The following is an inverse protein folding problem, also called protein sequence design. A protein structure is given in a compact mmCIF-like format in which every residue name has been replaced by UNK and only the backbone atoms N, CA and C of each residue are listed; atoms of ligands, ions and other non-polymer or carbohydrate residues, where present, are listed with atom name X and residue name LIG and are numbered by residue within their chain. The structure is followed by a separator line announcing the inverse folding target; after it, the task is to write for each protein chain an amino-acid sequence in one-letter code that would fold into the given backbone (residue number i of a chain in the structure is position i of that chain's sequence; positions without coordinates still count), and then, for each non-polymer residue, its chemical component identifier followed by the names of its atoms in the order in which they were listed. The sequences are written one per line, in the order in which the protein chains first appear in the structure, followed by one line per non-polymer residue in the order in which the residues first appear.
data_IF_630491676177
#
_entry.id   IF_630491676177
#
_cell.length_a   1.000
_cell.length_b   1.000
_cell.length_c   1.000
_cell.angle_alpha   90.00
_cell.angle_beta   90.00
_cell.angle_gamma   90.00
#
_symmetry.space_group_name_H-M   'P 1'
#
loop_
_entity.id
_entity.type
_entity.pdbx_description
1 polymer ?
#
# COMPACT_ATOMS: atom_id res chain seq x y z
N UNK A 1 -1.94 0.50 12.41
CA UNK A 1 -1.72 0.27 10.98
C UNK A 1 -0.50 0.68 10.43
N UNK A 2 -0.04 2.10 10.63
CA UNK A 2 1.22 2.45 10.43
C UNK A 2 2.65 1.68 10.66
N UNK A 3 2.61 1.83 11.85
CA UNK A 3 3.65 0.56 13.00
C UNK A 3 3.92 -0.48 12.14
N UNK A 4 2.76 -1.09 12.03
CA UNK A 4 2.33 -2.50 11.48
C UNK A 4 3.14 -2.41 9.58
N UNK A 5 2.98 -1.23 9.23
CA UNK A 5 3.50 -1.64 7.59
C UNK A 5 4.91 -1.18 7.92
N UNK A 6 4.88 -0.29 8.73
CA UNK A 6 7.04 0.26 8.84
C UNK A 6 7.64 -0.72 9.17
N UNK A 7 7.55 -1.96 10.21
CA UNK A 7 8.40 -3.39 10.43
C UNK A 7 7.98 -4.70 9.48
N UNK A 8 6.80 -4.15 8.25
CA UNK A 8 6.72 -5.45 7.62
C UNK A 8 7.02 -5.18 6.33
N UNK A 9 7.07 -4.19 5.88
CA UNK A 9 7.64 -3.97 4.29
C UNK A 9 8.73 -2.88 3.72
N UNK A 10 9.56 -3.16 4.96
CA UNK A 10 11.35 -3.21 4.77
C UNK A 10 12.06 -4.67 3.93
N UNK A 11 11.06 -4.85 2.95
CA UNK A 11 11.62 -5.78 2.39
C UNK A 11 12.55 -5.47 0.90
N UNK A 12 13.37 -6.56 0.21
CA UNK A 12 14.07 -6.20 -0.88
C UNK A 12 13.34 -6.39 -1.75
N UNK A 13 13.37 -5.26 -2.89
CA UNK A 13 12.16 -4.86 -4.13
C UNK A 13 11.10 -3.88 -3.47
N UNK A 14 10.74 -3.30 -2.31
CA UNK A 14 9.87 -2.66 -2.00
C UNK A 14 10.82 -1.27 -1.88
N UNK A 15 10.12 -0.82 -2.50
CA UNK A 15 10.24 1.41 -2.65
C UNK A 15 9.74 1.86 -1.87
N UNK A 16 8.52 1.64 -1.53
CA UNK A 16 7.68 2.08 -0.51
C UNK A 16 6.64 1.93 -0.09
N UNK A 17 5.82 1.88 0.82
CA UNK A 17 4.86 1.66 1.80
C UNK A 17 4.05 2.95 2.06
N UNK A 18 2.70 2.90 2.09
CA UNK A 18 1.88 3.67 2.69
C UNK A 18 0.51 3.30 2.77
N UNK A 19 -0.28 4.25 3.31
CA UNK A 19 -1.80 3.81 3.30
C UNK A 19 -2.50 4.78 4.17
N UNK A 20 -3.47 4.28 4.56
CA UNK A 20 -4.35 4.84 5.29
C UNK A 20 -6.04 4.37 6.14
N UNK A 21 -6.82 5.11 6.54
CA UNK A 21 -8.37 4.27 6.64
C UNK A 21 -8.94 5.44 7.34
N UNK A 22 -10.45 4.84 7.08
CA UNK A 22 -11.41 5.93 7.53
C UNK A 22 -11.62 7.16 8.78
N UNK A 23 -11.36 8.24 8.26
CA UNK A 23 -11.21 9.39 9.27
C UNK A 23 -10.12 9.13 9.62
N UNK A 24 -8.60 8.80 9.53
CA UNK A 24 -7.66 8.96 9.75
C UNK A 24 -6.37 9.96 8.29
N UNK A 25 -5.55 10.18 8.83
CA UNK A 25 -5.09 10.99 7.63
C UNK A 25 -3.79 9.87 7.01
N UNK A 26 -4.01 10.01 5.66
CA UNK A 26 -3.16 9.46 4.80
C UNK A 26 -1.10 9.57 5.72
N UNK A 27 -0.58 8.10 5.24
CA UNK A 27 0.66 8.07 5.83
C UNK A 27 1.78 7.50 5.07
N UNK A 28 3.22 7.87 5.05
CA UNK A 28 3.90 7.01 3.78
C UNK A 28 4.95 6.26 5.06
N UNK A 29 4.66 4.97 5.23
CA UNK A 29 5.37 4.39 6.67
C UNK A 29 6.76 3.70 6.69
N UNK A 30 7.45 4.16 4.84
CA UNK A 30 8.21 3.56 4.47
C UNK A 30 8.82 4.35 2.83
N UNK A 31 9.94 4.85 2.60
CA UNK A 31 10.18 4.95 1.17
C UNK A 31 11.72 4.99 1.49
N UNK A 32 12.18 4.55 -0.03
CA UNK A 32 13.51 4.26 -0.43
C UNK A 32 14.18 5.67 -0.31
N UNK A 33 14.81 6.11 -0.43
CA UNK A 33 15.69 7.65 -0.57
C UNK A 33 15.82 7.59 -1.93
N UNK A 34 16.14 6.48 -2.79
CA UNK A 34 15.97 6.63 -4.20
C UNK A 34 14.38 7.16 -4.83
N UNK A 35 13.54 6.63 -4.15
CA UNK A 35 11.91 6.46 -4.65
C UNK A 35 11.61 7.85 -4.67
N UNK A 36 11.66 9.35 -5.32
CA UNK A 36 11.38 10.52 -5.19
C UNK A 36 9.89 10.51 -4.70
N UNK A 37 9.31 10.03 -5.81
CA UNK A 37 7.61 9.75 -5.51
C UNK A 37 7.06 9.44 -4.00
N UNK A 38 7.50 8.76 -3.97
CA UNK A 38 6.91 8.31 -2.55
C UNK A 38 6.55 8.89 -1.56
N UNK A 39 8.06 10.27 -1.27
CA UNK A 39 8.05 11.46 -0.28
C UNK A 39 7.57 12.32 -0.09
N UNK A 40 6.36 12.46 -1.24
CA UNK A 40 5.32 13.53 -1.28
C UNK A 40 4.39 13.27 -0.87
N UNK A 41 3.51 13.54 0.19
CA UNK A 41 2.34 13.33 0.78
C UNK A 41 1.14 13.51 -0.41
N UNK A 42 0.71 14.39 -1.22
CA UNK A 42 0.21 14.39 -2.17
C UNK A 42 -0.50 13.29 -2.85
N UNK A 43 0.97 12.41 -3.55
CA UNK A 43 0.95 10.91 -4.07
C UNK A 43 0.02 10.29 -3.69
N UNK A 44 0.30 9.68 -2.06
CA UNK A 44 -0.47 9.19 -1.09
C UNK A 44 -2.13 9.81 -1.53
N UNK A 45 -2.63 11.00 -0.78
CA UNK A 45 -3.32 11.73 -1.14
C UNK A 45 -4.36 11.31 -2.23
N UNK A 46 -3.75 10.91 -3.40
CA UNK A 46 -4.24 11.17 -4.22
C UNK A 46 -4.83 9.78 -4.55
N UNK A 47 -3.72 8.74 -4.07
CA UNK A 47 -3.97 7.10 -4.02
C UNK A 47 -5.70 7.19 -3.19
N UNK A 48 -5.54 8.20 -2.08
CA UNK A 48 -6.68 7.89 -1.56
C UNK A 48 -7.89 8.01 -1.71
N UNK A 49 -8.11 9.22 -2.73
CA UNK A 49 -8.97 9.83 -3.26
C UNK A 49 -9.54 8.89 -4.61
N UNK A 50 -8.52 8.31 -5.39
CA UNK A 50 -8.62 7.38 -6.55
C UNK A 50 -9.49 6.10 -5.44
N UNK A 51 -8.90 5.67 -4.97
CA UNK A 51 -9.53 4.46 -3.85
C UNK A 51 -11.16 4.64 -3.88
N UNK A 52 -11.10 5.79 -3.41
CA UNK A 52 -12.40 6.23 -3.03
C UNK A 52 -13.60 6.88 -3.88
N UNK A 53 -13.01 7.45 -4.62
CA UNK A 53 -13.69 7.13 -5.80
C UNK A 53 -13.91 5.63 -6.67
N UNK A 54 -13.02 5.08 -6.81
CA UNK A 54 -13.26 4.03 -7.30
C UNK A 54 -14.83 2.92 -6.36
N UNK A 55 -14.56 2.64 -4.91
CA UNK A 55 -15.32 1.70 -3.95
C UNK A 55 -16.52 3.23 -4.35
N UNK A 56 -17.11 4.15 -4.50
CA UNK A 56 -18.45 4.94 -4.57
C UNK A 56 -19.17 4.58 -5.98
N UNK A 57 -18.15 4.46 -7.00
CA UNK A 57 -18.64 3.67 -8.60
C UNK A 57 -19.22 2.66 -8.45
N UNK A 58 -18.64 1.71 -7.53
CA UNK A 58 -18.80 0.37 -7.38
C UNK A 58 -17.94 -0.74 -8.06
N UNK A 59 -16.58 0.12 -8.57
CA UNK A 59 -15.56 -0.77 -9.09
C UNK A 59 -15.44 -2.21 -8.15
N UNK A 60 -15.51 -3.20 -8.59
CA UNK A 60 -15.69 -4.84 -7.49
C UNK A 60 -14.22 -5.11 -7.56
N UNK A 61 -13.03 -4.78 -7.66
CA UNK A 61 -11.69 -4.92 -7.63
C UNK A 61 -11.45 -4.15 -6.54
N UNK A 62 -10.94 -5.34 -4.93
CA UNK A 62 -10.46 -4.67 -4.03
C UNK A 62 -8.63 -4.58 -3.72
N UNK A 63 -8.27 -5.31 -4.88
CA UNK A 63 -6.76 -5.14 -4.83
C UNK A 63 -6.43 -5.04 -6.98
N UNK A 64 -5.34 -3.71 -6.87
CA UNK A 64 -5.48 -3.32 -8.21
C UNK A 64 -3.67 -2.99 -8.12
N UNK A 65 -3.03 -3.72 -9.86
CA UNK A 65 -1.71 -3.12 -9.56
C UNK A 65 -1.45 -1.73 -10.85
N UNK A 66 -0.82 -1.05 -10.89
CA UNK A 66 -0.89 0.28 -11.74
C UNK A 66 0.85 -0.14 -12.24
N UNK A 67 1.02 -0.28 -13.24
CA UNK A 67 2.58 0.04 -14.01
C UNK A 67 2.82 1.16 -14.53
N UNK A 68 4.25 1.74 -13.52
CA UNK A 68 4.94 2.78 -13.56
C UNK A 68 6.05 2.23 -14.48
N UNK A 69 6.74 3.16 -15.43
CA UNK A 69 8.13 2.92 -15.96
C UNK A 69 8.93 2.63 -15.17
N UNK A 70 9.09 2.60 -13.96
CA UNK A 70 10.54 2.21 -12.81
C UNK A 70 9.55 1.74 -11.42
N UNK A 71 8.56 1.36 -11.69
CA UNK A 71 7.76 0.78 -10.27
C UNK A 71 6.20 0.22 -10.56
N UNK A 72 6.26 -0.62 -9.67
CA UNK A 72 5.00 -1.66 -9.75
C UNK A 72 3.97 -0.98 -8.44
N UNK A 73 2.72 -0.33 -8.73
CA UNK A 73 2.33 -0.24 -7.21
C UNK A 73 1.22 -1.02 -6.95
N UNK A 74 0.91 -1.70 -6.02
CA UNK A 74 -0.49 -2.23 -5.73
C UNK A 74 -0.90 -1.67 -4.65
N UNK A 75 -2.10 -1.70 -4.98
CA UNK A 75 -3.10 -1.02 -3.73
C UNK A 75 -4.03 -2.24 -3.20
N UNK A 76 -4.31 -2.18 -2.03
CA UNK A 76 -5.35 -3.19 -1.73
C UNK A 76 -6.47 -2.53 -0.61
N UNK A 77 -7.59 -2.00 -0.84
CA UNK A 77 -8.93 -1.39 -0.07
C UNK A 77 -9.57 -2.74 0.67
N UNK A 78 -9.97 -2.42 1.85
CA UNK A 78 -10.57 -3.47 2.98
C UNK A 78 -12.23 -2.83 2.82
N UNK A 79 -13.07 -3.78 3.46
CA UNK A 79 -14.37 -2.84 3.75
C UNK A 79 -14.35 -1.85 4.71
N UNK A 80 -13.58 -1.87 5.71
CA UNK A 80 -13.56 -1.53 6.99
C UNK A 80 -12.93 0.04 6.67
N UNK A 81 -12.48 0.50 5.59
CA UNK A 81 -11.89 1.89 5.18
C UNK A 81 -10.90 1.63 4.83
N UNK A 82 -9.82 0.87 5.88
CA UNK A 82 -8.58 0.26 5.64
C UNK A 82 -8.11 -0.03 4.33
N UNK A 83 -6.84 0.97 3.91
CA UNK A 83 -6.02 0.73 2.29
C UNK A 83 -4.71 1.10 2.68
N UNK A 84 -4.19 0.22 1.56
CA UNK A 84 -2.42 -0.32 1.90
C UNK A 84 -2.16 0.10 0.46
N UNK A 85 -1.24 1.10 -0.14
CA UNK A 85 -0.23 1.09 -1.21
C UNK A 85 1.04 0.45 -0.92
N UNK A 86 1.66 -0.15 -1.75
CA UNK A 86 3.35 -0.85 -2.02
C UNK A 86 3.92 -0.86 -3.18
N UNK A 87 4.49 -0.06 -3.29
CA UNK A 87 5.59 0.56 -4.19
C UNK A 87 7.02 -0.43 -4.41
N UNK A 88 6.72 -0.90 -5.59
CA UNK A 88 7.97 -2.37 -5.79
C UNK A 88 8.56 -2.24 -7.13
N UNK A 89 10.25 -2.39 -6.91
CA UNK A 89 10.71 -2.60 -8.74
C UNK A 89 10.04 -3.40 -9.31
N UNK A 90 9.98 -3.20 -10.87
CA UNK A 90 9.14 -4.00 -11.62
C UNK A 90 9.73 -4.82 -12.30
N UNK A 91 11.07 -5.14 -11.08
CA UNK A 91 11.68 -6.88 -12.00
C UNK A 91 12.11 -7.54 -10.58
N UNK A 92 11.26 -7.70 -9.74
CA UNK A 92 10.89 -8.10 -8.21
C UNK A 92 11.49 -9.52 -8.51
N UNK A 93 12.19 -10.28 -7.84
CA UNK A 93 12.68 -11.46 -7.64
C UNK A 93 11.65 -12.27 -7.29
N UNK A 94 11.73 -13.56 -7.74
CA UNK A 94 10.33 -14.70 -6.64
C UNK A 94 10.37 -14.32 -5.63
N UNK A 95 11.53 -14.62 -4.77
CA UNK A 95 11.52 -14.52 -3.39
C UNK A 95 11.17 -13.36 -2.99
N UNK A 96 11.23 -12.52 -2.99
CA UNK A 96 10.88 -11.05 -3.23
C UNK A 96 9.39 -10.84 -3.44
N UNK A 97 9.01 -10.90 -4.08
CA UNK A 97 7.44 -11.24 -4.42
C UNK A 97 6.66 -12.18 -3.77
N UNK A 98 7.50 -13.10 -3.20
CA UNK A 98 6.71 -14.11 -2.37
C UNK A 98 6.39 -13.35 -1.28
N UNK A 99 7.41 -13.09 -0.56
CA UNK A 99 7.55 -12.28 0.41
C UNK A 99 6.39 -11.10 1.20
N UNK A 100 6.68 -10.51 -0.43
CA UNK A 100 5.52 -9.25 -0.54
C UNK A 100 3.91 -9.44 -0.62
N UNK A 101 3.63 -10.75 -1.16
CA UNK A 101 2.29 -11.67 -1.54
C UNK A 101 2.04 -11.60 0.10
N UNK A 102 2.73 -12.52 0.92
CA UNK A 102 2.26 -13.13 1.89
C UNK A 102 1.93 -11.60 2.92
N UNK A 103 2.57 -10.41 2.81
CA UNK A 103 2.84 -9.38 3.50
C UNK A 103 1.12 -8.60 3.03
N UNK A 104 0.71 -8.43 1.89
CA UNK A 104 -0.32 -8.18 1.52
C UNK A 104 -1.38 -9.17 1.62
N UNK A 105 -1.35 -10.20 1.88
CA UNK A 105 -2.81 -11.49 2.25
C UNK A 105 -3.08 -11.12 3.93
N UNK A 106 -1.57 -10.63 4.57
CA UNK A 106 -1.62 -11.08 6.03
C UNK A 106 -2.49 -9.29 6.22
N UNK A 107 -2.07 -8.05 5.31
CA UNK A 107 -3.24 -6.89 5.31
C UNK A 107 -4.43 -7.69 5.17
N UNK A 108 -5.13 -8.33 4.55
CA UNK A 108 -6.56 -8.57 4.05
C UNK A 108 -7.49 -8.94 5.60
N UNK A 109 -6.33 -9.46 6.41
CA UNK A 109 -7.09 -10.67 7.91
C UNK A 109 -6.18 -9.50 9.33
N UNK A 110 -5.49 -8.61 9.23
CA UNK A 110 -5.01 -8.28 10.14
C UNK A 110 -6.08 -6.93 10.87
N UNK A 111 -6.39 -7.02 11.97
CA UNK A 111 -7.36 -6.42 12.96
C UNK A 111 -6.33 -5.27 13.52
N UNK A 112 -6.48 -3.91 13.20
CA UNK A 112 -6.06 -2.81 13.41
C UNK A 112 -6.63 -2.02 14.60
N UNK A 113 -7.91 -2.61 15.11
CA UNK A 113 -9.01 -1.80 15.38
C UNK A 113 -9.21 -2.45 16.77
N UNK A 114 -8.24 -3.60 16.96
CA UNK A 114 -8.04 -4.36 18.47
C UNK A 114 -7.48 -3.79 19.13
N UNK A 115 -8.18 -3.45 20.32
CA UNK A 115 -7.59 -2.91 21.43
C UNK A 115 -6.55 -4.01 22.08
N UNK A 116 -5.35 -3.68 22.33
CA UNK A 116 -4.08 -4.08 22.79
C UNK A 116 -4.39 -4.10 24.21
#
# INVERSE_FOLDING_TARGET
MRAWVEQGFALDGVLAAGGGSAGAPVFSAFASGEFVLAHNEEIWRCLAETLENLRTHGAPSREMLWGFGNAVLCTIRRDDGAWLGVFTAPDLGDESAMAVRAKLDAFKQQDFAAPV
#
